data_IF_003959750061
#
_entry.id   IF_003959750061
#
_cell.length_a   1.000
_cell.length_b   1.000
_cell.length_c   1.000
_cell.angle_alpha   90.00
_cell.angle_beta   90.00
_cell.angle_gamma   90.00
#
_symmetry.space_group_name_H-M   'P 1'
#
loop_
_entity.id
_entity.type
_entity.pdbx_description
1 polymer ?
#
# COMPACT_ATOMS: atom_id res chain seq x y z
N UNK A 1 -14.51 46.68 35.77
CA UNK A 1 -15.24 46.10 34.54
C UNK A 1 -14.08 46.55 33.51
N UNK A 2 -13.46 45.84 33.36
CA UNK A 2 -13.68 44.93 31.91
C UNK A 2 -13.46 45.01 30.51
N UNK A 3 -12.84 44.14 29.68
CA UNK A 3 -13.15 42.52 29.88
C UNK A 3 -11.59 42.33 28.69
N UNK A 4 -11.71 40.80 28.57
CA UNK A 4 -10.85 39.92 28.19
C UNK A 4 -10.79 39.80 26.72
N UNK A 5 -9.81 39.45 26.17
CA UNK A 5 -9.24 38.59 24.88
C UNK A 5 -10.10 38.91 23.55
N UNK A 6 -9.28 38.89 22.40
CA UNK A 6 -9.46 37.67 21.11
C UNK A 6 -7.98 37.49 20.42
N UNK A 7 -7.28 36.96 21.24
CA UNK A 7 -5.95 36.37 20.39
C UNK A 7 -6.73 35.29 19.29
N UNK A 8 -7.17 35.75 18.13
CA UNK A 8 -7.50 34.77 17.15
C UNK A 8 -6.22 33.54 16.50
N UNK A 9 -6.44 32.90 17.02
CA UNK A 9 -6.04 31.55 16.66
C UNK A 9 -6.19 31.21 15.43
N UNK A 10 -5.27 31.29 14.64
CA UNK A 10 -5.39 30.79 13.07
C UNK A 10 -5.11 29.48 12.77
N UNK A 11 -5.95 28.49 12.54
CA UNK A 11 -6.12 27.23 12.68
C UNK A 11 -5.96 26.84 10.61
N UNK A 12 -5.03 25.97 10.50
CA UNK A 12 -5.29 25.50 9.35
C UNK A 12 -5.01 23.69 9.22
N UNK A 13 -5.84 23.44 8.00
CA UNK A 13 -5.96 21.86 7.63
C UNK A 13 -5.55 22.00 5.71
N UNK A 14 -4.41 20.98 6.31
CA UNK A 14 -3.69 20.63 4.82
C UNK A 14 -3.70 19.71 4.02
N UNK A 15 -4.48 18.56 3.76
CA UNK A 15 -4.58 17.10 3.31
C UNK A 15 -4.33 17.22 1.72
N UNK A 16 -3.25 16.29 1.57
CA UNK A 16 -3.01 15.74 0.17
C UNK A 16 -3.27 14.53 0.61
N UNK A 17 -3.58 13.97 -0.92
CA UNK A 17 -4.34 12.47 -1.06
C UNK A 17 -3.89 12.29 -2.78
N UNK A 18 -2.77 11.82 -2.83
CA UNK A 18 -2.46 11.92 -4.35
C UNK A 18 -2.31 13.02 -5.20
N UNK A 19 -2.73 13.56 -6.13
CA UNK A 19 -3.09 14.61 -6.97
C UNK A 19 -4.27 15.38 -6.70
N UNK A 20 -4.98 15.09 -5.40
CA UNK A 20 -6.10 15.87 -4.51
C UNK A 20 -5.48 16.61 -3.31
N UNK A 21 -5.21 17.62 -3.32
CA UNK A 21 -4.81 18.72 -2.35
C UNK A 21 -6.36 19.65 -2.09
N UNK A 22 -6.45 19.67 -0.47
CA UNK A 22 -7.36 20.34 -0.02
C UNK A 22 -6.50 21.08 1.49
N UNK A 23 -7.31 22.20 1.46
CA UNK A 23 -6.49 23.65 2.12
C UNK A 23 -7.34 24.43 2.53
N UNK A 24 -7.80 24.29 4.08
CA UNK A 24 -8.41 25.03 4.55
C UNK A 24 -7.74 25.57 5.80
N UNK A 25 -7.97 27.11 5.84
CA UNK A 25 -7.80 28.53 6.17
C UNK A 25 -8.93 29.21 7.35
N UNK A 26 -8.73 29.34 8.20
CA UNK A 26 -9.79 30.30 8.88
C UNK A 26 -9.15 29.98 10.93
N UNK A 27 -10.59 30.67 11.42
CA UNK A 27 -10.44 30.64 12.92
C UNK A 27 -10.69 28.68 12.95
N UNK A 28 -10.73 28.31 14.43
CA UNK A 28 -10.23 27.28 14.89
C UNK A 28 -11.88 26.63 14.60
N UNK A 29 -12.88 27.21 15.03
CA UNK A 29 -14.20 27.16 14.78
C UNK A 29 -14.69 26.71 13.36
N UNK A 30 -14.12 27.92 12.60
CA UNK A 30 -14.47 27.49 11.04
C UNK A 30 -13.75 26.07 10.46
N UNK A 31 -12.89 25.99 10.41
CA UNK A 31 -11.51 24.95 10.38
C UNK A 31 -12.56 23.46 10.87
N UNK A 32 -13.14 23.66 11.90
CA UNK A 32 -13.77 22.13 12.80
C UNK A 32 -15.10 22.47 12.19
N UNK A 33 -15.97 23.69 12.11
CA UNK A 33 -17.33 23.23 11.04
C UNK A 33 -17.12 22.59 9.63
N UNK A 34 -16.00 23.15 9.29
CA UNK A 34 -15.77 22.58 7.45
C UNK A 34 -15.65 21.24 7.30
N UNK A 35 -14.70 20.74 8.53
CA UNK A 35 -14.09 19.43 8.84
C UNK A 35 -15.26 18.49 8.57
N UNK A 36 -16.12 19.01 10.24
CA UNK A 36 -17.64 18.29 10.00
C UNK A 36 -18.41 18.00 8.84
N UNK A 37 -18.54 18.90 8.59
CA UNK A 37 -19.43 19.10 7.06
C UNK A 37 -18.50 18.07 5.95
N UNK A 38 -17.42 18.38 5.32
CA UNK A 38 -16.85 17.42 4.60
C UNK A 38 -16.79 15.94 5.26
N UNK A 39 -16.91 15.35 6.67
CA UNK A 39 -16.81 14.12 7.08
C UNK A 39 -18.37 13.72 6.81
N UNK A 40 -19.59 14.36 7.07
CA UNK A 40 -20.88 14.32 7.05
C UNK A 40 -21.33 14.04 5.69
N UNK A 41 -20.44 14.74 4.24
CA UNK A 41 -21.08 14.24 3.11
C UNK A 41 -20.28 13.00 2.62
N UNK A 42 -21.29 11.80 2.13
CA UNK A 42 -21.17 10.91 1.30
C UNK A 42 -20.03 11.31 0.14
N UNK A 43 -19.63 12.23 -0.20
CA UNK A 43 -18.87 12.52 -1.49
C UNK A 43 -17.44 11.84 -0.90
N UNK A 44 -17.28 12.00 0.77
CA UNK A 44 -15.36 11.81 0.80
C UNK A 44 -15.53 10.33 1.00
N UNK A 45 -16.77 9.56 1.74
CA UNK A 45 -16.68 8.32 1.29
C UNK A 45 -16.44 7.41 0.23
N UNK A 46 -17.23 8.05 -0.71
CA UNK A 46 -16.87 7.48 -2.19
C UNK A 46 -15.91 8.47 -3.04
N UNK A 47 -15.26 9.22 -2.59
CA UNK A 47 -13.47 9.57 -3.26
C UNK A 47 -12.41 8.77 -2.69
N UNK A 48 -12.64 8.91 -1.17
CA UNK A 48 -11.48 7.23 -0.59
C UNK A 48 -11.50 6.06 -1.08
N UNK A 49 -13.41 6.07 -1.86
CA UNK A 49 -13.68 4.90 -2.16
C UNK A 49 -13.42 5.00 -3.46
N UNK A 50 -13.44 5.99 -4.41
CA UNK A 50 -13.14 6.08 -5.34
C UNK A 50 -11.45 5.78 -5.84
N UNK A 51 -10.52 6.12 -4.72
CA UNK A 51 -9.47 5.84 -4.84
C UNK A 51 -8.91 4.93 -4.91
N UNK A 52 -9.25 3.78 -3.80
CA UNK A 52 -9.59 2.80 -3.11
C UNK A 52 -10.12 1.90 -4.39
N UNK A 53 -11.28 2.38 -4.98
CA UNK A 53 -12.19 1.13 -5.85
C UNK A 53 -10.64 1.71 -7.21
N UNK A 54 -10.29 2.67 -7.71
CA UNK A 54 -9.41 2.89 -8.77
C UNK A 54 -8.12 1.39 -8.29
N UNK A 55 -7.80 1.77 -6.77
CA UNK A 55 -6.35 0.72 -6.85
C UNK A 55 -6.66 -0.36 -7.04
N UNK A 56 -8.11 -1.10 -5.93
CA UNK A 56 -8.72 -2.59 -6.40
C UNK A 56 -9.16 -2.40 -7.53
N UNK A 57 -9.40 -1.99 -8.55
CA UNK A 57 -9.69 -1.65 -10.31
C UNK A 57 -8.68 -2.43 -10.68
N UNK A 58 -7.25 -1.74 -10.11
CA UNK A 58 -6.12 -2.32 -11.06
C UNK A 58 -5.58 -3.65 -10.21
N UNK A 59 -5.86 -3.81 -8.86
CA UNK A 59 -6.00 -5.80 -8.61
C UNK A 59 -6.67 -6.52 -9.01
N UNK A 60 -8.07 -6.14 -9.02
CA UNK A 60 -9.23 -6.84 -9.78
C UNK A 60 -8.90 -6.62 -11.28
N UNK A 61 -8.90 -5.82 -12.17
CA UNK A 61 -8.46 -6.09 -13.10
C UNK A 61 -7.08 -6.87 -13.55
N UNK A 62 -6.06 -7.28 -12.89
CA UNK A 62 -4.86 -8.14 -12.51
C UNK A 62 -5.72 -9.28 -12.12
N UNK A 63 -7.14 -9.50 -10.84
CA UNK A 63 -8.09 -10.44 -10.96
C UNK A 63 -8.57 -10.94 -11.81
N UNK A 64 -9.07 -10.44 -12.58
CA UNK A 64 -10.18 -10.56 -13.55
C UNK A 64 -9.19 -10.94 -15.11
N UNK A 65 -7.98 -10.31 -15.05
CA UNK A 65 -7.32 -10.99 -16.26
C UNK A 65 -6.64 -12.30 -15.99
N UNK A 66 -6.31 -12.47 -14.14
CA UNK A 66 -5.67 -14.20 -13.75
C UNK A 66 -6.87 -14.59 -14.34
N UNK A 67 -8.29 -14.27 -14.19
CA UNK A 67 -9.56 -15.69 -13.97
C UNK A 67 -9.38 -15.75 -15.53
N UNK A 68 -9.33 -14.70 -16.30
CA UNK A 68 -9.64 -14.99 -17.88
C UNK A 68 -8.80 -16.21 -18.48
N UNK A 69 -7.45 -16.26 -18.21
CA UNK A 69 -6.15 -16.60 -18.73
C UNK A 69 -5.90 -18.25 -18.31
N UNK A 70 -6.24 -18.68 -17.43
CA UNK A 70 -5.80 -19.86 -17.08
C UNK A 70 -4.65 -19.88 -16.45
N UNK A 71 -3.64 -18.36 -15.87
CA UNK A 71 -2.44 -18.55 -16.07
C UNK A 71 -1.51 -18.87 -17.17
N UNK A 72 -0.57 -17.78 -17.88
CA UNK A 72 0.22 -17.46 -18.09
C UNK A 72 0.80 -16.21 -18.14
N UNK A 73 0.37 -15.35 -17.08
CA UNK A 73 1.12 -13.66 -17.14
C UNK A 73 0.75 -13.25 -15.23
N UNK A 74 1.61 -14.09 -14.46
CA UNK A 74 1.61 -13.92 -13.40
C UNK A 74 2.54 -12.93 -13.43
N UNK A 75 3.97 -13.30 -14.18
CA UNK A 75 5.10 -12.12 -14.20
C UNK A 75 4.69 -10.49 -14.67
N UNK A 76 3.97 -10.81 -16.09
CA UNK A 76 3.87 -9.50 -16.33
C UNK A 76 2.61 -8.75 -15.88
N UNK A 77 1.87 -9.48 -15.11
CA UNK A 77 0.74 -8.89 -13.83
C UNK A 77 1.38 -8.19 -12.79
N UNK A 78 2.55 -9.10 -11.96
CA UNK A 78 3.13 -8.00 -11.40
C UNK A 78 4.27 -7.02 -11.48
N UNK A 79 4.42 -7.52 -12.89
CA UNK A 79 5.60 -6.31 -13.30
C UNK A 79 4.70 -4.70 -13.61
N UNK A 80 3.25 -5.08 -14.10
CA UNK A 80 2.50 -3.87 -14.37
C UNK A 80 2.25 -3.02 -13.13
N UNK A 81 1.57 -3.85 -12.05
CA UNK A 81 1.45 -3.33 -10.28
C UNK A 81 3.02 -2.55 -9.82
N UNK A 82 3.91 -3.38 -10.26
CA UNK A 82 5.38 -2.50 -9.40
C UNK A 82 5.46 -1.00 -10.31
N UNK A 83 5.32 -1.50 -11.54
CA UNK A 83 5.90 -0.09 -12.56
C UNK A 83 4.53 1.01 -12.46
N UNK A 84 3.44 0.54 -11.99
CA UNK A 84 2.44 1.64 -11.97
C UNK A 84 2.62 2.26 -10.63
N UNK A 85 2.80 1.13 -9.73
CA UNK A 85 2.99 1.81 -8.06
C UNK A 85 5.42 2.62 -7.80
N UNK A 86 4.91 2.61 -9.13
CA UNK A 86 6.95 2.97 -9.35
C UNK A 86 7.63 2.56 -8.47
N UNK A 87 7.54 1.13 -7.95
CA UNK A 87 8.18 0.56 -6.74
C UNK A 87 9.73 0.02 -7.25
N UNK A 88 10.27 1.04 -6.90
CA UNK A 88 11.86 0.94 -7.42
C UNK A 88 12.89 0.54 -6.40
N UNK A 89 12.87 0.44 -5.04
CA UNK A 89 13.77 -0.09 -4.24
C UNK A 89 13.30 -1.93 -3.80
N UNK A 90 14.33 -2.33 -3.05
CA UNK A 90 14.42 -3.91 -3.17
C UNK A 90 13.03 -3.81 -2.11
N UNK A 91 13.38 -3.47 -1.38
CA UNK A 91 12.12 -3.47 -0.01
C UNK A 91 11.08 -3.57 -0.21
N UNK A 92 10.73 -2.33 -0.86
CA UNK A 92 9.21 -1.98 -1.18
C UNK A 92 9.02 -3.26 -2.40
N UNK A 93 9.64 -3.21 -3.58
CA UNK A 93 9.61 -4.66 -4.22
C UNK A 93 8.72 -6.17 -3.33
N UNK A 94 9.57 -6.21 -2.57
CA UNK A 94 9.33 -7.50 -1.53
C UNK A 94 8.21 -7.35 -0.95
N UNK A 95 7.04 -6.48 -0.24
CA UNK A 95 6.26 -6.21 0.32
C UNK A 95 5.54 -6.16 -0.65
N UNK A 96 5.54 -5.86 -2.18
CA UNK A 96 4.66 -5.63 -3.39
C UNK A 96 4.61 -7.30 -3.49
N UNK A 97 5.59 -7.86 -3.56
CA UNK A 97 5.53 -9.14 -3.99
C UNK A 97 4.97 -10.56 -3.10
N UNK A 98 5.10 -9.98 -1.40
CA UNK A 98 4.20 -10.59 -0.89
C UNK A 98 2.92 -10.05 -0.72
N UNK A 99 2.56 -8.84 -0.84
CA UNK A 99 0.89 -8.44 -0.64
C UNK A 99 0.16 -8.93 -2.06
N UNK A 100 0.99 -9.06 -3.14
CA UNK A 100 0.33 -9.42 -4.37
C UNK A 100 0.03 -11.61 -4.33
N UNK A 101 1.16 -11.98 -3.78
CA UNK A 101 0.59 -13.84 -3.32
C UNK A 101 -0.22 -13.49 -2.86
N UNK A 102 -0.32 -12.98 -1.70
CA UNK A 102 -1.77 -13.17 -0.38
C UNK A 102 -3.05 -12.94 -1.17
N UNK A 103 -2.75 -11.69 -1.68
CA UNK A 103 -4.78 -10.85 -2.17
C UNK A 103 -5.09 -11.19 -3.40
N UNK A 104 -3.67 -11.22 -4.35
CA UNK A 104 -3.96 -11.37 -5.69
C UNK A 104 -4.45 -12.89 -6.22
N UNK A 105 -2.85 -13.63 -5.74
CA UNK A 105 -2.93 -15.83 -5.76
C UNK A 105 -3.60 -15.90 -4.83
N UNK A 106 -4.22 -15.47 -3.89
CA UNK A 106 -4.38 -16.50 -2.53
C UNK A 106 -3.63 -17.34 -2.01
N UNK A 107 -2.21 -16.89 -2.40
CA UNK A 107 -1.05 -18.27 -2.48
C UNK A 107 -0.71 -18.07 -0.68
N UNK A 108 -1.14 -18.48 0.18
CA UNK A 108 -0.52 -18.19 1.31
C UNK A 108 0.53 -18.61 1.86
N UNK A 109 1.23 -19.88 0.91
CA UNK A 109 2.37 -20.69 0.99
C UNK A 109 3.79 -20.03 0.00
N UNK A 110 4.06 -19.02 0.64
CA UNK A 110 5.67 -18.77 -0.43
C UNK A 110 6.51 -18.39 -0.28
N UNK A 111 7.50 -19.62 0.04
CA UNK A 111 8.51 -19.70 0.24
C UNK A 111 9.56 -18.70 -0.74
N UNK A 112 10.42 -18.15 0.07
CA UNK A 112 12.11 -17.06 -0.43
C UNK A 112 12.22 -17.83 -2.04
N UNK A 113 12.16 -18.68 -2.51
CA UNK A 113 12.34 -19.11 -3.71
C UNK A 113 11.00 -18.68 -4.62
N UNK A 114 10.53 -18.89 -4.24
CA UNK A 114 9.05 -18.30 -4.68
C UNK A 114 8.65 -17.16 -5.04
N UNK A 115 9.40 -16.08 -4.32
CA UNK A 115 9.26 -14.82 -4.56
C UNK A 115 10.40 -14.47 -5.50
N UNK A 116 11.68 -15.13 -5.48
CA UNK A 116 12.93 -14.86 -6.16
C UNK A 116 11.91 -14.93 -8.06
N UNK A 117 11.56 -16.46 -7.92
CA UNK A 117 10.87 -16.93 -9.13
C UNK A 117 9.48 -16.18 -9.71
N UNK A 118 9.03 -15.12 -9.09
CA UNK A 118 8.08 -14.20 -9.02
C UNK A 118 8.80 -12.65 -9.75
N UNK A 119 10.07 -12.03 -9.34
CA UNK A 119 10.82 -11.38 -9.63
C UNK A 119 11.51 -11.62 -11.24
N UNK A 120 12.08 -12.47 -11.33
CA UNK A 120 12.27 -13.21 -12.87
C UNK A 120 11.59 -13.33 -13.70
N UNK A 121 10.16 -13.94 -13.56
CA UNK A 121 8.85 -13.73 -14.35
C UNK A 121 8.76 -12.50 -14.39
N UNK A 122 8.57 -11.76 -13.59
CA UNK A 122 8.11 -10.21 -13.91
C UNK A 122 9.19 -9.44 -15.07
N UNK A 123 10.65 -9.92 -15.21
CA UNK A 123 11.76 -9.70 -16.00
C UNK A 123 12.68 -9.03 -15.12
N UNK A 124 12.95 -9.33 -14.45
CA UNK A 124 14.41 -8.85 -13.15
C UNK A 124 15.30 -9.78 -13.57
N UNK A 125 16.29 -9.67 -14.21
CA UNK A 125 17.62 -10.69 -14.27
C UNK A 125 17.58 -11.19 -13.14
N UNK A 126 17.82 -12.86 -13.91
CA UNK A 126 17.90 -13.63 -13.17
C UNK A 126 19.05 -13.96 -12.51
N UNK A 127 20.47 -13.60 -12.50
CA UNK A 127 21.87 -13.96 -11.93
C UNK A 127 21.47 -12.97 -10.93
N UNK A 128 20.82 -11.77 -11.25
CA UNK A 128 20.89 -10.35 -9.95
C UNK A 128 20.17 -11.11 -8.67
N UNK A 129 18.68 -11.72 -9.68
CA UNK A 129 17.50 -12.14 -8.17
C UNK A 129 18.02 -13.37 -7.40
N UNK A 130 19.49 -13.87 -8.16
CA UNK A 130 20.29 -15.45 -7.60
C UNK A 130 20.28 -14.46 -5.90
N UNK A 131 21.68 -13.90 -6.34
CA UNK A 131 22.31 -12.92 -5.26
C UNK A 131 21.27 -12.47 -4.61
N UNK A 132 20.07 -12.09 -4.49
CA UNK A 132 18.64 -11.41 -3.04
C UNK A 132 18.75 -12.88 -2.43
N UNK A 133 19.39 -11.96 -0.97
CA UNK A 133 18.82 -12.63 0.22
C UNK A 133 17.66 -12.64 0.88
N UNK A 134 16.48 -12.81 0.16
CA UNK A 134 15.54 -12.49 0.17
C UNK A 134 15.21 -12.31 1.85
N UNK A 135 15.16 -13.96 2.37
CA UNK A 135 15.41 -14.10 4.03
C UNK A 135 15.47 -12.79 4.62
N UNK A 136 16.86 -12.27 4.15
CA UNK A 136 17.18 -11.15 5.30
C UNK A 136 16.36 -10.03 4.82
N UNK A 137 15.82 -9.99 3.70
CA UNK A 137 15.10 -8.82 3.58
C UNK A 137 13.46 -8.87 4.31
N UNK A 138 13.09 -10.45 4.44
CA UNK A 138 11.66 -10.41 5.25
C UNK A 138 12.13 -10.49 6.47
N UNK A 139 13.10 -10.60 7.41
CA UNK A 139 13.16 -10.29 8.45
C UNK A 139 13.87 -8.59 9.40
N UNK A 140 14.15 -8.33 7.95
CA UNK A 140 14.16 -6.52 8.45
C UNK A 140 13.16 -6.01 8.09
N UNK A 141 12.53 -6.25 7.12
CA UNK A 141 11.01 -5.71 7.00
C UNK A 141 10.03 -6.06 8.06
N UNK A 142 10.11 -7.31 8.67
CA UNK A 142 9.23 -7.63 10.20
C UNK A 142 9.82 -6.80 10.97
N UNK A 143 11.46 -6.83 11.63
CA UNK A 143 11.64 -6.10 12.32
C UNK A 143 11.71 -4.44 12.37
N UNK A 144 11.50 -4.08 11.40
CA UNK A 144 10.83 -2.35 11.12
C UNK A 144 9.19 -1.96 11.02
N UNK A 145 8.27 -3.50 11.75
CA UNK A 145 7.07 -3.97 11.71
C UNK A 145 6.18 -3.49 10.64
N UNK A 146 7.10 -3.95 9.28
CA UNK A 146 6.09 -4.00 8.01
C UNK A 146 6.09 -4.95 7.71
N UNK A 147 6.34 -6.18 8.30
CA UNK A 147 5.85 -7.84 8.49
C UNK A 147 5.40 -8.22 9.52
N UNK A 148 4.66 -8.85 9.49
CA UNK A 148 4.22 -10.24 10.41
C UNK A 148 3.98 -11.80 10.30
N UNK A 149 4.90 -12.50 11.56
CA UNK A 149 3.96 -13.69 11.17
C UNK A 149 2.47 -13.85 11.07
N UNK A 150 1.81 -15.01 11.03
CA UNK A 150 0.24 -15.53 10.88
C UNK A 150 0.66 -15.90 12.24
N UNK A 151 -0.48 -16.20 12.88
CA UNK A 151 -0.56 -17.06 14.22
C UNK A 151 -0.57 -18.11 14.05
N UNK A 152 -1.28 -18.81 12.76
CA UNK A 152 -0.71 -20.51 12.26
C UNK A 152 0.48 -20.88 12.32
N UNK A 153 1.15 -19.83 12.05
CA UNK A 153 3.11 -20.22 11.36
C UNK A 153 3.91 -19.17 12.23
N UNK A 154 3.75 -19.31 13.23
CA UNK A 154 5.44 -18.41 13.99
C UNK A 154 6.85 -18.75 13.17
N UNK A 155 7.28 -17.96 13.22
CA UNK A 155 8.97 -17.87 12.89
C UNK A 155 8.79 -18.32 11.77
N UNK A 156 8.13 -18.25 10.41
CA UNK A 156 8.04 -19.10 8.82
C UNK A 156 8.02 -17.83 8.19
N UNK A 157 9.03 -17.24 7.88
CA UNK A 157 8.81 -16.45 6.81
C UNK A 157 7.86 -16.26 5.37
N UNK A 158 7.64 -17.76 5.07
CA UNK A 158 6.90 -18.37 4.27
C UNK A 158 5.52 -18.22 3.96
N UNK A 159 4.89 -17.53 5.42
CA UNK A 159 3.86 -17.25 5.46
C UNK A 159 3.55 -15.97 6.21
N UNK A 160 4.52 -15.19 5.87
CA UNK A 160 4.78 -13.60 6.14
C UNK A 160 3.29 -13.25 5.62
N UNK A 161 3.03 -11.86 6.59
CA UNK A 161 1.91 -11.37 5.84
C UNK A 161 2.39 -9.32 5.90
N UNK A 162 1.61 -9.17 5.28
CA UNK A 162 2.02 -7.57 5.57
C UNK A 162 1.23 -6.72 6.92
N UNK A 163 1.96 -5.72 7.71
CA UNK A 163 0.77 -5.50 9.12
C UNK A 163 0.15 -4.58 8.48
N UNK A 164 -1.04 -3.45 8.72
CA UNK A 164 -1.32 -2.03 8.50
C UNK A 164 -0.16 -1.22 8.05
N UNK A 165 1.25 -0.85 9.41
CA UNK A 165 2.00 -0.02 8.66
C UNK A 165 2.93 -0.47 7.46
N UNK A 166 2.79 -1.96 7.14
CA UNK A 166 3.55 -2.32 5.85
C UNK A 166 2.47 -1.59 4.67
N UNK A 167 1.84 -1.77 4.53
CA UNK A 167 0.20 -1.82 3.79
C UNK A 167 0.54 -0.36 3.70
N UNK A 168 0.04 0.81 4.80
CA UNK A 168 0.60 1.93 4.48
C UNK A 168 1.61 2.69 4.01
N UNK A 169 2.59 2.32 4.37
CA UNK A 169 4.14 1.89 3.27
C UNK A 169 4.17 2.28 1.99
N UNK A 170 3.65 1.00 1.48
CA UNK A 170 3.45 0.79 0.35
C UNK A 170 2.62 1.78 -0.69
N UNK A 171 1.25 2.43 0.46
CA UNK A 171 0.47 3.03 -0.14
C UNK A 171 0.84 4.44 -0.11
N UNK A 172 1.77 4.73 0.51
CA UNK A 172 2.72 5.97 0.48
C UNK A 172 3.74 6.18 -0.53
N UNK A 173 4.00 4.99 -1.31
CA UNK A 173 4.94 4.59 -2.09
C UNK A 173 4.32 4.67 -3.71
N UNK A 174 2.95 4.42 -3.98
CA UNK A 174 2.77 4.13 -5.33
C UNK A 174 1.46 5.89 -5.19
N UNK A 175 2.13 6.93 -4.78
CA UNK A 175 1.63 8.22 -4.73
C UNK A 175 2.83 8.92 -6.22
#
# INVERSE_FOLDING_TARGET
MGGDENNSHEARLSIRVGNAKIDLRGTEQVVTAEILKLRADEQWSSALKKVRDRRDMAFEAAREAARASGMPERGSAFKSLVDTCRLRKKPDKILAAIHYLREVEGQLDSPPRELKQLFIDSGEDAEDVEKWNISLYLNRLRDQGRLEYTEEHPDKNRFMILTPEGRAHLDSRAQ
#
